data_IF_941250302138
#
_entry.id   IF_941250302138
#
_cell.length_a   1.000
_cell.length_b   1.000
_cell.length_c   1.000
_cell.angle_alpha   90.00
_cell.angle_beta   90.00
_cell.angle_gamma   90.00
#
_symmetry.space_group_name_H-M   'P 1'
#
loop_
_entity.id
_entity.type
_entity.pdbx_description
1 polymer ?
#
# COMPACT_ATOMS: atom_id res chain seq x y z
N UNK A 1 -33.87 -36.74 -8.90
CA UNK A 1 -34.13 -35.62 -8.23
C UNK A 1 -32.64 -35.09 -6.90
N UNK A 2 -31.77 -35.70 -7.35
CA UNK A 2 -30.40 -34.71 -6.26
C UNK A 2 -29.84 -34.06 -7.33
N UNK A 3 -30.08 -33.56 -8.55
CA UNK A 3 -29.39 -32.47 -8.96
C UNK A 3 -29.64 -31.41 -9.16
N UNK A 4 -30.74 -31.28 -9.44
CA UNK A 4 -31.88 -30.24 -9.41
C UNK A 4 -31.64 -29.76 -7.93
N UNK A 5 -31.55 -29.97 -6.77
CA UNK A 5 -31.76 -29.62 -5.32
C UNK A 5 -30.14 -28.97 -5.23
N UNK A 6 -29.05 -29.64 -6.55
CA UNK A 6 -27.94 -28.86 -6.12
C UNK A 6 -27.88 -27.63 -7.40
N UNK A 7 -28.20 -27.34 -8.22
CA UNK A 7 -28.28 -25.92 -8.73
C UNK A 7 -29.04 -25.58 -8.05
N UNK A 8 -30.40 -25.87 -7.84
CA UNK A 8 -31.20 -24.66 -6.73
C UNK A 8 -30.45 -24.19 -5.50
N UNK A 9 -29.92 -25.08 -4.76
CA UNK A 9 -29.21 -24.35 -3.33
C UNK A 9 -27.89 -23.80 -3.77
N UNK A 10 -27.58 -23.93 -5.67
CA UNK A 10 -26.01 -23.00 -5.90
C UNK A 10 -26.79 -21.94 -6.12
N UNK A 11 -28.10 -21.73 -6.70
CA UNK A 11 -28.72 -20.55 -6.91
C UNK A 11 -28.98 -19.49 -5.77
N UNK A 12 -29.78 -19.99 -4.97
CA UNK A 12 -30.23 -19.55 -3.39
C UNK A 12 -28.84 -18.67 -2.77
N UNK A 13 -27.87 -19.70 -2.42
CA UNK A 13 -26.44 -19.17 -2.28
C UNK A 13 -25.73 -18.25 -3.01
N UNK A 14 -25.63 -18.13 -4.08
CA UNK A 14 -25.78 -17.46 -5.36
C UNK A 14 -25.62 -15.71 -5.34
N UNK A 15 -27.29 -15.88 -5.00
CA UNK A 15 -28.24 -14.91 -4.37
C UNK A 15 -27.83 -14.32 -3.37
N UNK A 16 -28.13 -15.06 -2.03
CA UNK A 16 -27.09 -14.44 -1.04
C UNK A 16 -26.18 -13.96 -0.41
N UNK A 17 -25.12 -14.67 -1.23
CA UNK A 17 -23.87 -13.39 -1.98
C UNK A 17 -24.01 -12.20 -2.34
N UNK A 18 -24.60 -12.36 -3.41
CA UNK A 18 -24.88 -11.32 -4.63
C UNK A 18 -25.60 -10.25 -3.63
N UNK A 19 -26.96 -10.53 -2.43
CA UNK A 19 -27.26 -9.06 -1.70
C UNK A 19 -26.49 -8.96 -0.68
N UNK A 20 -25.25 -9.88 0.10
CA UNK A 20 -24.72 -9.46 1.13
C UNK A 20 -23.49 -8.46 0.40
N UNK A 21 -23.13 -8.41 -0.76
CA UNK A 21 -21.86 -8.51 -1.21
C UNK A 21 -22.74 -6.57 -1.54
N UNK A 22 -23.88 -6.76 -2.51
CA UNK A 22 -24.37 -5.76 -2.59
C UNK A 22 -24.47 -4.47 -1.19
N UNK A 23 -24.80 -5.00 -0.28
CA UNK A 23 -25.25 -4.32 1.11
C UNK A 23 -24.05 -4.25 1.27
N UNK A 24 -23.00 -4.47 1.80
CA UNK A 24 -22.11 -4.29 2.05
C UNK A 24 -21.07 -3.12 1.29
N UNK A 25 -21.27 -3.27 -0.06
CA UNK A 25 -20.72 -1.38 -1.07
C UNK A 25 -21.58 -1.02 -0.66
N UNK A 26 -22.47 -0.76 -0.72
CA UNK A 26 -23.68 0.16 -0.41
C UNK A 26 -23.21 0.84 1.26
N UNK A 27 -22.72 0.25 1.89
CA UNK A 27 -22.43 0.58 3.47
C UNK A 27 -21.42 1.32 3.74
N UNK A 28 -20.20 0.66 2.87
CA UNK A 28 -19.19 1.50 2.54
C UNK A 28 -19.65 3.02 1.96
N UNK A 29 -20.21 2.52 0.66
CA UNK A 29 -20.14 4.25 -0.14
C UNK A 29 -20.89 5.49 0.97
N UNK A 30 -22.13 4.80 1.25
CA UNK A 30 -23.07 5.94 1.95
C UNK A 30 -22.14 6.45 3.12
N UNK A 31 -21.07 5.11 4.07
CA UNK A 31 -19.95 5.90 4.81
C UNK A 31 -19.20 6.72 4.13
N UNK A 32 -18.73 6.99 3.19
CA UNK A 32 -17.73 7.84 2.27
C UNK A 32 -18.63 9.19 2.00
N UNK A 33 -19.71 8.79 1.39
CA UNK A 33 -20.26 9.77 1.40
C UNK A 33 -21.41 10.75 2.60
N UNK A 34 -21.48 10.32 3.51
CA UNK A 34 -21.60 10.68 4.94
C UNK A 34 -20.74 11.61 5.27
N UNK A 35 -19.15 11.03 5.10
CA UNK A 35 -18.14 11.93 5.68
C UNK A 35 -17.59 12.76 4.85
N UNK A 36 -18.01 12.41 3.91
CA UNK A 36 -17.80 13.94 2.37
C UNK A 36 -18.49 14.59 2.63
N UNK A 37 -20.19 14.57 3.12
CA UNK A 37 -20.99 15.70 3.45
C UNK A 37 -20.46 16.58 4.59
N UNK A 38 -20.59 15.18 5.53
CA UNK A 38 -19.59 16.09 7.19
C UNK A 38 -18.75 17.28 7.35
N UNK A 39 -17.63 16.80 6.39
CA UNK A 39 -16.50 17.67 6.00
C UNK A 39 -16.39 19.00 4.83
N UNK A 40 -18.05 19.23 4.12
CA UNK A 40 -18.76 20.19 3.55
C UNK A 40 -19.16 21.05 3.95
N UNK A 41 -19.94 20.37 4.74
CA UNK A 41 -20.74 21.11 6.31
C UNK A 41 -19.29 21.92 7.16
N UNK A 42 -18.52 21.27 7.93
CA UNK A 42 -17.84 21.84 8.17
C UNK A 42 -16.79 22.55 7.41
N UNK A 43 -16.90 22.52 6.25
CA UNK A 43 -16.39 23.71 5.32
C UNK A 43 -16.84 24.81 5.19
N UNK A 44 -18.35 24.57 4.73
CA UNK A 44 -18.98 25.72 4.74
C UNK A 44 -19.11 26.79 6.21
N UNK A 45 -19.21 26.00 6.75
CA UNK A 45 -19.31 26.89 8.25
C UNK A 45 -18.04 27.92 8.44
N UNK A 46 -17.05 27.48 8.42
CA UNK A 46 -15.59 28.14 8.01
C UNK A 46 -15.86 29.22 7.18
N UNK A 47 -16.36 28.48 6.32
CA UNK A 47 -16.39 29.63 4.95
C UNK A 47 -17.33 30.74 4.74
N UNK A 48 -18.27 30.17 5.88
CA UNK A 48 -19.77 31.29 6.12
C UNK A 48 -18.83 32.07 7.47
N UNK A 49 -18.18 32.08 8.39
CA UNK A 49 -17.65 32.59 9.10
C UNK A 49 -17.07 34.18 9.09
N UNK A 50 -15.98 33.40 7.96
CA UNK A 50 -14.84 33.96 7.01
C UNK A 50 -15.79 35.32 6.47
N UNK A 51 -16.91 34.58 5.38
CA UNK A 51 -17.36 35.93 4.56
C UNK A 51 -18.58 36.50 5.55
N UNK A 52 -18.85 36.36 6.60
CA UNK A 52 -19.52 37.25 7.80
C UNK A 52 -18.34 38.76 8.47
N UNK A 53 -17.15 38.00 8.17
CA UNK A 53 -16.24 39.36 8.35
C UNK A 53 -16.38 40.13 7.25
N UNK A 54 -16.65 40.03 6.00
CA UNK A 54 -16.57 40.87 5.24
C UNK A 54 -17.88 41.24 4.28
N UNK A 55 -19.24 40.77 5.04
CA UNK A 55 -19.91 41.16 4.01
C UNK A 55 -21.09 41.11 5.29
N UNK A 56 -22.17 41.69 5.66
CA UNK A 56 -23.13 40.76 6.50
C UNK A 56 -24.40 40.39 5.59
N UNK A 57 -25.01 39.30 5.55
CA UNK A 57 -25.78 38.60 4.46
C UNK A 57 -27.12 38.91 5.38
N UNK A 58 -27.82 39.65 4.32
CA UNK A 58 -29.37 40.01 4.99
C UNK A 58 -30.55 39.05 4.52
N UNK A 59 -30.29 37.62 3.79
CA UNK A 59 -31.06 36.80 3.16
C UNK A 59 -30.55 35.48 3.87
N UNK A 60 -31.54 34.52 4.36
CA UNK A 60 -31.69 33.36 4.77
C UNK A 60 -30.85 32.30 3.88
N UNK A 61 -31.02 31.93 2.39
CA UNK A 61 -30.92 31.25 1.43
C UNK A 61 -29.48 31.36 0.87
N UNK A 62 -28.63 32.58 1.60
CA UNK A 62 -27.18 32.50 1.36
C UNK A 62 -26.40 31.35 1.88
N UNK A 63 -26.91 31.24 3.38
CA UNK A 63 -26.11 30.29 4.52
C UNK A 63 -26.62 28.84 3.53
N UNK A 64 -28.05 28.79 3.82
CA UNK A 64 -28.78 27.51 3.60
C UNK A 64 -27.86 26.57 1.92
N UNK A 65 -27.61 27.71 1.25
CA UNK A 65 -27.26 27.51 -0.33
C UNK A 65 -26.15 26.85 -0.22
N UNK A 66 -25.31 27.71 0.30
CA UNK A 66 -23.55 27.32 0.60
C UNK A 66 -23.57 26.00 1.57
N UNK A 67 -24.13 26.40 2.86
CA UNK A 67 -24.07 24.74 3.40
C UNK A 67 -24.77 23.23 2.46
N UNK A 68 -25.95 23.59 1.81
CA UNK A 68 -26.37 22.46 0.81
C UNK A 68 -25.24 21.79 -0.05
N UNK A 69 -24.30 23.48 -0.56
CA UNK A 69 -23.75 23.42 -2.11
C UNK A 69 -22.53 22.60 -1.99
N UNK A 70 -22.15 22.80 -0.79
CA UNK A 70 -20.86 23.03 -0.37
C UNK A 70 -20.47 21.55 -0.07
N UNK A 71 -21.70 20.60 1.05
CA UNK A 71 -22.12 19.77 1.31
C UNK A 71 -21.99 18.71 0.41
N UNK A 72 -22.89 18.99 -0.65
CA UNK A 72 -23.01 18.21 -2.02
C UNK A 72 -21.34 18.34 -2.55
N UNK A 73 -21.03 19.18 -3.04
CA UNK A 73 -19.86 19.09 -3.46
C UNK A 73 -18.84 18.12 -3.18
N UNK A 74 -18.87 18.89 -1.93
CA UNK A 74 -18.06 17.10 -1.25
C UNK A 74 -18.00 15.89 -1.51
N UNK A 75 -19.49 16.12 -0.85
CA UNK A 75 -19.65 14.35 -1.14
C UNK A 75 -19.59 13.84 -2.36
N UNK A 76 -19.32 14.28 -3.44
CA UNK A 76 -19.42 13.84 -5.17
C UNK A 76 -18.19 13.95 -4.73
N UNK A 77 -17.22 14.79 -4.62
CA UNK A 77 -15.49 14.84 -4.66
C UNK A 77 -14.85 13.58 -3.79
N UNK A 78 -15.92 13.20 -2.62
CA UNK A 78 -14.95 12.11 -1.54
C UNK A 78 -15.22 10.62 -2.05
N UNK A 79 -16.36 10.54 -3.18
CA UNK A 79 -16.70 9.07 -4.17
C UNK A 79 -15.52 9.19 -5.48
N UNK A 80 -14.63 10.77 -6.06
CA UNK A 80 -14.09 10.41 -6.97
C UNK A 80 -12.59 10.16 -6.43
N UNK A 81 -12.14 10.98 -4.81
CA UNK A 81 -10.62 10.86 -4.65
C UNK A 81 -10.68 10.25 -3.50
N UNK A 82 -11.49 9.20 -3.07
CA UNK A 82 -11.50 8.33 -1.87
C UNK A 82 -10.08 8.80 -0.87
N UNK A 83 -8.84 8.50 -1.23
CA UNK A 83 -7.56 8.48 -0.40
C UNK A 83 -7.72 9.92 0.09
N UNK A 84 -7.73 11.07 -0.44
CA UNK A 84 -7.15 12.07 0.03
C UNK A 84 -8.49 12.76 0.56
N UNK A 85 -9.80 12.62 0.30
CA UNK A 85 -10.78 13.12 1.18
C UNK A 85 -10.96 12.15 2.41
N UNK A 86 -10.50 11.30 2.70
CA UNK A 86 -10.06 10.58 4.06
C UNK A 86 -9.44 10.75 4.63
N UNK A 87 -7.99 11.47 4.44
CA UNK A 87 -6.91 11.81 5.48
C UNK A 87 -7.68 13.20 5.34
N UNK A 88 -7.91 13.81 5.17
CA UNK A 88 -8.49 15.71 4.77
C UNK A 88 -9.37 15.27 5.76
N UNK A 89 -10.73 14.70 6.03
CA UNK A 89 -11.69 14.50 6.61
C UNK A 89 -11.15 14.09 8.28
N UNK A 90 -10.68 13.10 8.67
CA UNK A 90 -9.70 12.93 9.62
C UNK A 90 -9.16 13.44 10.25
N UNK A 91 -8.59 13.79 9.52
CA UNK A 91 -7.69 15.80 10.06
C UNK A 91 -8.02 16.71 10.39
N UNK A 92 -9.31 17.21 9.66
CA UNK A 92 -10.81 18.15 10.24
C UNK A 92 -11.20 17.37 10.95
N UNK A 93 -11.97 16.54 11.46
CA UNK A 93 -12.73 16.02 12.20
C UNK A 93 -11.53 16.45 13.84
N UNK A 94 -10.44 15.66 13.74
CA UNK A 94 -9.69 15.88 15.03
C UNK A 94 -9.69 17.08 15.13
N UNK A 95 -8.97 18.20 14.59
CA UNK A 95 -9.02 19.46 14.74
C UNK A 95 -10.03 20.01 15.12
N UNK A 96 -11.78 19.57 14.46
CA UNK A 96 -12.63 20.48 14.87
C UNK A 96 -13.07 20.08 16.33
N UNK A 97 -12.97 18.31 16.54
CA UNK A 97 -12.91 18.44 18.63
C UNK A 97 -11.91 18.94 18.70
N UNK A 98 -10.55 19.42 19.01
CA UNK A 98 -9.91 19.86 19.55
C UNK A 98 -10.17 21.64 19.77
N UNK A 99 -10.70 21.98 18.88
CA UNK A 99 -10.97 23.54 18.83
C UNK A 99 -12.77 23.64 19.56
N UNK A 100 -13.06 22.56 19.98
CA UNK A 100 -14.38 22.46 21.12
C UNK A 100 -13.98 22.18 22.31
N UNK A 101 -13.11 21.19 21.90
CA UNK A 101 -12.99 21.09 23.80
C UNK A 101 -12.03 22.50 24.07
N UNK A 102 -10.92 23.34 23.09
CA UNK A 102 -10.36 24.38 23.17
C UNK A 102 -11.19 25.41 23.54
N UNK A 103 -12.38 25.78 23.48
CA UNK A 103 -13.91 26.79 22.71
C UNK A 103 -14.26 26.56 24.69
N UNK A 104 -14.75 25.17 24.87
CA UNK A 104 -14.98 24.96 26.08
C UNK A 104 -14.24 25.61 26.98
N UNK A 105 -12.99 25.62 27.21
CA UNK A 105 -11.94 25.53 28.32
C UNK A 105 -11.91 27.19 28.32
N UNK A 106 -11.97 27.84 27.34
CA UNK A 106 -11.61 29.26 27.18
C UNK A 106 -12.76 30.03 27.68
N UNK A 107 -14.09 29.91 26.91
CA UNK A 107 -14.86 30.48 26.53
C UNK A 107 -16.08 30.04 26.43
N UNK A 108 -16.28 29.08 27.10
CA UNK A 108 -17.90 28.34 27.66
C UNK A 108 -18.33 28.05 26.33
N UNK A 109 -18.22 27.54 25.17
CA UNK A 109 -18.52 27.94 23.88
C UNK A 109 -19.27 28.30 23.18
N UNK A 110 -18.64 30.27 23.35
CA UNK A 110 -19.58 31.29 23.04
C UNK A 110 -19.08 31.10 21.23
N UNK A 111 -17.95 30.41 20.79
CA UNK A 111 -18.09 30.12 19.13
C UNK A 111 -18.86 29.40 18.62
N UNK A 112 -19.29 28.19 19.55
CA UNK A 112 -20.40 27.74 18.87
C UNK A 112 -21.80 28.43 19.36
N UNK A 113 -21.45 28.75 20.08
CA UNK A 113 -22.93 29.86 19.99
C UNK A 113 -23.20 30.82 19.13
N UNK A 114 -22.42 31.73 18.66
CA UNK A 114 -21.79 32.60 17.45
C UNK A 114 -22.08 32.02 15.82
N UNK A 115 -21.72 30.61 15.93
CA UNK A 115 -22.24 29.83 14.64
C UNK A 115 -23.54 29.51 14.50
N UNK A 116 -24.24 29.10 15.50
CA UNK A 116 -25.33 28.99 15.57
C UNK A 116 -25.97 30.03 15.39
N UNK A 117 -26.28 31.31 16.03
CA UNK A 117 -26.41 32.41 16.27
C UNK A 117 -26.66 33.41 14.45
N UNK A 118 -25.30 32.65 13.73
CA UNK A 118 -25.19 33.19 12.48
C UNK A 118 -25.62 32.49 11.69
N UNK A 119 -26.02 30.98 11.86
CA UNK A 119 -26.99 30.34 11.01
C UNK A 119 -28.60 30.80 11.52
N UNK A 120 -28.55 31.56 12.56
CA UNK A 120 -30.21 32.25 12.75
C UNK A 120 -30.53 33.16 12.57
N UNK A 121 -29.49 33.93 11.73
CA UNK A 121 -29.37 35.42 11.16
C UNK A 121 -29.78 36.08 12.37
N UNK A 122 -29.57 36.08 13.61
CA UNK A 122 -29.26 36.83 14.89
C UNK A 122 -28.10 37.46 15.00
N UNK A 123 -27.65 38.42 14.98
CA UNK A 123 -27.09 39.38 15.30
C UNK A 123 -26.03 39.16 16.00
N UNK A 124 -25.00 38.27 16.10
CA UNK A 124 -24.43 37.75 16.99
C UNK A 124 -23.59 38.65 17.50
N UNK A 125 -23.20 38.65 19.09
CA UNK A 125 -22.26 39.42 20.11
C UNK A 125 -21.10 39.98 18.88
N UNK A 126 -20.22 40.79 19.22
CA UNK A 126 -19.19 41.19 18.88
C UNK A 126 -17.65 40.57 19.00
N UNK A 127 -17.16 39.88 18.21
CA UNK A 127 -15.88 38.72 18.01
C UNK A 127 -15.22 39.62 19.13
N UNK A 128 -14.46 38.15 20.11
CA UNK A 128 -13.34 38.83 21.16
C UNK A 128 -12.55 38.22 20.43
N UNK A 129 -11.05 38.93 21.13
CA UNK A 129 -9.80 38.67 20.22
C UNK A 129 -9.33 37.38 20.67
N UNK A 130 -9.80 36.57 21.75
CA UNK A 130 -9.79 35.33 21.92
C UNK A 130 -10.55 34.09 20.82
N UNK A 131 -11.87 34.50 20.45
CA UNK A 131 -12.48 34.22 19.22
C UNK A 131 -11.15 34.10 18.19
N UNK A 132 -10.92 35.07 17.74
CA UNK A 132 -10.04 34.71 16.36
C UNK A 132 -8.87 34.25 16.45
N UNK A 133 -8.31 33.85 17.71
CA UNK A 133 -7.35 33.00 18.20
C UNK A 133 -7.90 31.24 17.70
N UNK A 134 -8.86 30.95 18.47
CA UNK A 134 -9.67 29.92 18.42
C UNK A 134 -10.19 28.95 16.79
N UNK A 135 -10.08 30.75 16.29
CA UNK A 135 -10.73 30.29 14.51
C UNK A 135 -9.39 29.83 13.99
N UNK A 136 -8.26 30.61 14.27
CA UNK A 136 -7.04 29.94 13.77
C UNK A 136 -6.33 28.81 13.84
N UNK A 137 -6.66 28.72 15.03
CA UNK A 137 -5.91 27.04 15.84
C UNK A 137 -6.63 26.08 14.87
N UNK A 138 -8.02 26.41 14.55
CA UNK A 138 -8.71 25.10 13.60
C UNK A 138 -8.23 24.54 12.57
N UNK A 139 -7.79 25.52 11.14
CA UNK A 139 -7.57 25.42 10.54
C UNK A 139 -6.04 25.00 10.18
N UNK A 140 -4.84 25.69 11.59
CA UNK A 140 -3.99 25.03 11.89
C UNK A 140 -3.52 24.04 12.22
N UNK A 141 -4.52 23.39 13.12
CA UNK A 141 -4.75 21.93 13.35
C UNK A 141 -4.87 20.77 12.35
N UNK A 142 -5.72 21.12 11.38
CA UNK A 142 -5.98 20.31 10.58
C UNK A 142 -5.00 20.56 9.42
N UNK A 143 -4.50 21.35 9.45
CA UNK A 143 -3.25 22.08 8.54
C UNK A 143 -1.90 20.77 8.61
N UNK A 144 -1.77 20.74 10.42
CA UNK A 144 -0.80 19.89 11.20
C UNK A 144 -1.23 18.22 10.42
N UNK A 145 -2.56 18.02 10.57
CA UNK A 145 -2.92 16.83 10.83
C UNK A 145 -3.01 16.39 9.36
N UNK A 146 -2.92 16.98 8.13
CA UNK A 146 -2.60 16.93 6.93
C UNK A 146 -1.79 16.72 6.52
N UNK A 147 -0.64 17.31 7.41
CA UNK A 147 0.98 17.45 7.18
C UNK A 147 1.13 15.69 7.64
N UNK A 148 1.25 15.62 8.91
CA UNK A 148 1.39 14.35 9.78
C UNK A 148 1.26 13.34 8.43
N UNK A 149 -0.05 13.71 8.07
CA UNK A 149 -1.12 12.35 7.62
C UNK A 149 -0.07 12.16 6.22
N UNK A 150 0.00 12.95 5.68
CA UNK A 150 0.34 13.26 4.03
C UNK A 150 2.07 12.46 4.64
N UNK A 151 3.11 13.26 5.45
CA UNK A 151 4.34 12.79 5.80
C UNK A 151 4.04 10.91 6.09
N UNK A 152 3.25 10.48 6.98
CA UNK A 152 3.33 9.38 7.20
C UNK A 152 2.76 8.34 6.37
N UNK A 153 1.93 9.31 5.43
CA UNK A 153 1.30 8.20 4.21
C UNK A 153 2.22 7.99 2.47
N UNK A 154 3.61 8.91 2.88
CA UNK A 154 4.36 8.57 2.17
C UNK A 154 5.65 7.53 2.80
N UNK A 155 5.47 7.92 4.06
CA UNK A 155 6.42 6.50 4.69
C UNK A 155 5.83 5.58 4.77
N UNK A 156 3.86 5.23 5.02
CA UNK A 156 3.75 4.07 5.34
C UNK A 156 3.36 3.16 3.98
N UNK A 157 4.00 2.83 3.98
CA UNK A 157 3.73 1.50 2.98
C UNK A 157 3.39 1.70 1.33
N UNK A 158 4.68 1.12 0.63
CA UNK A 158 4.08 0.26 -0.34
C UNK A 158 3.34 -0.88 -0.05
N UNK A 159 1.62 -0.49 -0.41
CA UNK A 159 0.57 -1.80 -0.10
C UNK A 159 -0.10 -0.92 -1.22
N UNK A 160 -0.60 0.12 -1.85
CA UNK A 160 -0.90 0.91 -3.44
C UNK A 160 -0.24 -0.18 -4.14
N UNK A 161 1.15 -0.07 -4.25
CA UNK A 161 1.69 -1.30 -5.28
C UNK A 161 1.67 -2.77 -4.79
N UNK A 162 1.54 -2.83 -3.77
CA UNK A 162 1.03 -4.48 -3.34
C UNK A 162 -0.39 -5.40 -3.94
N UNK A 163 -1.21 -4.25 -4.12
CA UNK A 163 -2.17 -4.28 -3.97
C UNK A 163 -2.71 -4.57 -5.68
N UNK A 164 -2.19 -3.27 -6.11
CA UNK A 164 -2.11 -3.30 -7.62
C UNK A 164 -1.13 -4.48 -8.34
N UNK A 165 -0.21 -5.03 -7.86
CA UNK A 165 1.39 -5.59 -8.24
C UNK A 165 0.29 -7.24 -8.08
N UNK A 166 -0.07 -7.71 -6.52
CA UNK A 166 -0.92 -8.97 -6.77
C UNK A 166 -2.21 -8.56 -7.86
N UNK A 167 -3.21 -8.00 -8.11
CA UNK A 167 -3.85 -7.34 -9.09
C UNK A 167 -3.34 -7.80 -10.72
N UNK A 168 -2.09 -7.28 -10.77
CA UNK A 168 -1.38 -7.39 -11.91
C UNK A 168 -0.74 -9.25 -11.92
N UNK A 169 -0.66 -9.78 -11.05
CA UNK A 169 0.11 -10.85 -10.81
C UNK A 169 -1.16 -12.00 -11.04
N UNK A 170 -2.06 -11.88 -10.82
CA UNK A 170 -3.24 -12.72 -10.76
C UNK A 170 -3.85 -12.36 -12.02
N UNK A 171 -3.64 -11.11 -12.75
CA UNK A 171 -4.03 -11.17 -14.26
C UNK A 171 -3.21 -11.50 -15.41
N UNK A 172 -1.78 -11.71 -14.86
CA UNK A 172 -0.76 -12.24 -15.38
C UNK A 172 -0.74 -14.10 -15.35
N UNK A 173 -1.56 -14.66 -14.01
CA UNK A 173 -1.13 -15.81 -13.87
C UNK A 173 -2.38 -16.10 -14.67
N UNK A 174 -3.72 -15.30 -15.10
CA UNK A 174 -4.76 -16.05 -15.57
C UNK A 174 -4.42 -15.76 -17.23
N UNK A 175 -3.82 -15.18 -17.65
CA UNK A 175 -3.31 -14.99 -19.22
C UNK A 175 -2.25 -15.82 -19.67
N UNK A 176 -1.45 -16.59 -18.73
CA UNK A 176 -0.42 -17.64 -18.67
C UNK A 176 -1.09 -18.84 -18.38
N UNK A 177 -2.42 -19.44 -17.60
CA UNK A 177 -2.95 -20.44 -17.19
C UNK A 177 -3.98 -20.53 -18.62
N UNK A 178 -4.33 -19.11 -19.26
CA UNK A 178 -4.89 -19.52 -20.56
C UNK A 178 -4.13 -19.38 -21.90
N UNK A 179 -2.56 -19.18 -22.12
CA UNK A 179 -1.85 -19.44 -22.83
C UNK A 179 -1.35 -20.79 -22.43
N UNK A 180 -1.72 -21.32 -21.32
CA UNK A 180 -0.88 -22.78 -21.44
C UNK A 180 -2.00 -23.76 -21.59
N UNK A 181 -3.47 -23.54 -21.57
CA UNK A 181 -4.88 -23.88 -21.80
C UNK A 181 -4.82 -24.36 -23.47
N UNK A 182 -4.47 -23.30 -24.09
CA UNK A 182 -4.42 -22.87 -25.16
C UNK A 182 -3.30 -23.54 -26.00
N UNK A 183 -2.22 -23.73 -25.24
CA UNK A 183 -1.01 -24.50 -25.75
C UNK A 183 -1.34 -25.66 -25.50
N UNK A 184 -2.09 -26.25 -24.81
CA UNK A 184 -2.68 -27.90 -24.25
C UNK A 184 -4.18 -28.38 -25.29
N UNK A 185 -4.62 -27.17 -25.82
CA UNK A 185 -5.43 -27.46 -26.89
C UNK A 185 -4.67 -27.59 -28.19
N UNK A 186 -3.59 -26.93 -28.73
CA UNK A 186 -2.84 -27.30 -30.05
C UNK A 186 -2.00 -28.17 -29.57
N UNK A 187 -1.66 -28.79 -28.47
CA UNK A 187 -1.17 -29.91 -28.54
C UNK A 187 -1.97 -31.28 -28.42
N UNK A 188 -3.02 -31.09 -27.87
CA UNK A 188 -3.98 -32.37 -28.79
C UNK A 188 -4.60 -32.54 -30.02
N UNK A 189 -3.67 -31.86 -30.73
CA UNK A 189 -4.33 -31.93 -32.26
C UNK A 189 -2.84 -32.72 -32.93
N UNK A 190 -1.19 -33.17 -32.33
CA UNK A 190 -0.17 -33.92 -32.42
C UNK A 190 0.14 -34.91 -31.45
N UNK A 191 -0.62 -36.27 -32.18
CA UNK A 191 -0.27 -37.47 -31.96
C UNK A 191 1.19 -37.67 -32.27
N UNK A 192 2.69 -37.24 -31.70
CA UNK A 192 3.78 -37.76 -32.64
C UNK A 192 4.67 -37.89 -31.64
N UNK A 193 5.26 -38.57 -31.05
CA UNK A 193 7.05 -38.52 -30.76
C UNK A 193 7.46 -37.75 -29.20
N UNK A 194 7.42 -39.27 -28.08
CA UNK A 194 8.27 -38.28 -26.77
C UNK A 194 9.69 -38.01 -27.50
N UNK A 195 9.68 -36.49 -26.96
CA UNK A 195 11.24 -36.31 -26.23
C UNK A 195 11.19 -35.64 -24.89
N UNK A 196 11.04 -36.59 -23.91
CA UNK A 196 11.03 -36.28 -22.47
C UNK A 196 12.15 -35.64 -22.40
N UNK A 197 12.56 -34.39 -22.32
CA UNK A 197 13.46 -33.81 -21.98
C UNK A 197 13.93 -34.31 -20.32
N UNK A 198 14.59 -35.11 -19.83
CA UNK A 198 15.23 -35.05 -18.92
C UNK A 198 15.35 -34.11 -18.04
N UNK A 199 14.55 -33.73 -16.95
CA UNK A 199 15.20 -33.14 -15.80
C UNK A 199 16.72 -32.95 -15.21
N UNK A 200 17.20 -31.62 -15.20
CA UNK A 200 18.46 -31.45 -15.21
C UNK A 200 18.92 -32.36 -13.36
N UNK A 201 19.41 -33.32 -13.49
CA UNK A 201 19.21 -33.69 -11.75
C UNK A 201 20.27 -32.84 -11.37
N UNK A 202 19.90 -32.43 -10.21
CA UNK A 202 20.64 -31.03 -9.24
C UNK A 202 21.36 -32.38 -8.36
N UNK A 203 22.80 -32.29 -8.77
CA UNK A 203 23.69 -32.97 -8.21
C UNK A 203 24.22 -32.01 -7.43
N UNK A 204 24.48 -32.15 -6.09
CA UNK A 204 25.02 -31.52 -4.78
C UNK A 204 25.91 -32.63 -5.01
N UNK A 205 27.27 -32.37 -4.89
CA UNK A 205 27.93 -32.68 -4.51
C UNK A 205 29.05 -32.35 -5.17
N UNK A 206 30.07 -31.45 -4.23
CA UNK A 206 31.47 -30.94 -4.64
C UNK A 206 32.45 -31.75 -5.11
N UNK A 207 32.58 -31.41 -6.71
CA UNK A 207 33.82 -31.16 -7.62
C UNK A 207 33.21 -30.54 -9.09
N UNK A 208 32.42 -29.75 -9.13
CA UNK A 208 32.18 -29.20 -10.36
C UNK A 208 33.76 -28.68 -10.58
N UNK A 209 34.55 -29.36 -11.39
CA UNK A 209 35.84 -29.25 -12.08
C UNK A 209 35.16 -28.24 -13.26
N UNK A 210 36.31 -27.16 -12.95
CA UNK A 210 35.58 -25.66 -13.95
C UNK A 210 36.35 -26.60 -15.13
N UNK A 211 34.86 -26.02 -16.64
CA UNK A 211 35.05 -26.45 -17.54
C UNK A 211 36.52 -26.22 -18.17
N UNK A 212 37.43 -25.14 -17.92
CA UNK A 212 38.53 -24.82 -18.45
C UNK A 212 39.93 -25.52 -17.82
N UNK A 213 39.73 -26.53 -16.60
CA UNK A 213 40.19 -27.64 -16.75
C UNK A 213 40.20 -29.04 -17.20
N UNK A 214 39.10 -29.38 -17.65
CA UNK A 214 39.00 -30.36 -18.31
C UNK A 214 39.62 -29.87 -20.01
N UNK A 215 39.04 -29.00 -20.37
CA UNK A 215 39.79 -28.24 -21.50
C UNK A 215 41.24 -28.33 -21.94
N UNK A 216 42.08 -27.91 -20.98
CA UNK A 216 43.39 -28.10 -20.33
C UNK A 216 44.34 -29.24 -20.97
N UNK A 217 42.94 -30.70 -19.92
CA UNK A 217 43.75 -32.08 -19.76
C UNK A 217 43.59 -32.46 -21.13
N UNK A 218 42.58 -31.88 -21.98
CA UNK A 218 42.17 -32.50 -23.26
C UNK A 218 43.37 -31.76 -24.37
N UNK A 219 44.22 -30.54 -24.04
CA UNK A 219 44.84 -29.78 -25.30
C UNK A 219 46.56 -30.52 -24.23
N UNK A 220 46.36 -30.92 -22.99
CA UNK A 220 47.72 -31.45 -23.17
C UNK A 220 47.82 -32.89 -24.03
N UNK A 221 46.57 -33.75 -24.08
CA UNK A 221 46.37 -34.89 -24.18
C UNK A 221 46.90 -35.09 -26.17
N UNK A 222 45.90 -34.23 -26.60
CA UNK A 222 45.85 -33.40 -28.52
C UNK A 222 47.08 -32.83 -28.67
N UNK A 223 48.46 -32.34 -27.84
CA UNK A 223 49.46 -31.71 -28.23
C UNK A 223 50.53 -32.59 -28.71
N UNK A 224 50.32 -34.38 -28.28
CA UNK A 224 51.37 -34.80 -28.79
C UNK A 224 50.93 -35.67 -29.87
N UNK A 225 51.09 -35.53 -30.82
CA UNK A 225 50.76 -35.82 -32.46
C UNK A 225 51.80 -36.99 -32.56
N UNK A 226 52.08 -38.09 -33.05
CA UNK A 226 52.93 -38.40 -33.79
C UNK A 226 53.88 -39.61 -33.24
N UNK A 227 54.11 -40.67 -32.25
CA UNK A 227 55.04 -41.79 -33.23
C UNK A 227 54.65 -42.99 -32.57
N UNK A 228 54.74 -44.30 -33.06
CA UNK A 228 54.47 -45.21 -33.05
C UNK A 228 55.36 -45.74 -32.03
N UNK A 229 55.40 -46.89 -30.93
CA UNK A 229 56.61 -47.97 -30.75
C UNK A 229 56.17 -47.97 -28.83
N UNK A 230 56.28 -49.38 -28.58
CA UNK A 230 56.24 -50.37 -27.86
C UNK A 230 56.70 -49.27 -26.15
N UNK A 231 56.14 -50.37 -25.04
CA UNK A 231 56.07 -51.10 -23.90
C UNK A 231 56.65 -50.20 -22.56
N UNK A 232 55.85 -50.26 -21.57
CA UNK A 232 56.84 -50.68 -20.05
C UNK A 232 55.97 -49.06 -19.41
N UNK A 233 55.60 -48.95 -18.60
CA UNK A 233 56.19 -49.84 -17.41
C UNK A 233 55.01 -48.72 -16.28
N UNK A 234 54.19 -49.63 -15.26
CA UNK A 234 53.77 -49.05 -14.29
C UNK A 234 54.42 -48.16 -13.47
N UNK A 235 53.57 -47.03 -13.01
CA UNK A 235 54.63 -46.14 -11.79
C UNK A 235 53.14 -45.95 -10.92
N UNK A 236 52.98 -46.53 -9.99
CA UNK A 236 51.99 -46.12 -9.32
C UNK A 236 52.81 -44.83 -8.12
N UNK A 237 52.19 -44.24 -7.41
CA UNK A 237 53.01 -43.10 -6.16
C UNK A 237 52.48 -41.71 -6.11
N UNK A 238 52.59 -40.77 -5.29
CA UNK A 238 52.47 -40.65 -3.53
C UNK A 238 51.12 -39.85 -3.37
N UNK A 239 49.96 -40.85 -2.92
CA UNK A 239 49.37 -39.37 -2.17
C UNK A 239 50.08 -38.62 -0.91
N UNK A 240 50.48 -37.28 -1.03
CA UNK A 240 51.10 -36.69 0.53
C UNK A 240 49.78 -36.02 0.65
N UNK A 241 49.37 -36.19 2.07
CA UNK A 241 48.24 -36.18 2.73
C UNK A 241 48.97 -34.70 4.00
N UNK A 242 49.50 -34.28 4.23
CA UNK A 242 49.68 -33.27 4.65
C UNK A 242 49.03 -32.62 5.57
N UNK A 243 48.36 -32.98 6.44
CA UNK A 243 47.50 -32.30 8.02
C UNK A 243 47.93 -31.28 9.00
N UNK A 244 48.02 -30.04 8.78
CA UNK A 244 48.46 -29.34 9.49
C UNK A 244 47.45 -28.26 10.47
N UNK A 245 47.22 -28.51 11.94
CA UNK A 245 46.45 -28.10 12.90
C UNK A 245 46.96 -26.85 13.56
N UNK A 246 46.46 -25.83 13.18
CA UNK A 246 47.07 -24.73 13.98
C UNK A 246 45.98 -23.84 14.81
N UNK A 247 45.48 -23.66 15.55
CA UNK A 247 44.06 -22.71 16.15
C UNK A 247 45.51 -22.27 17.33
N UNK A 248 45.80 -21.04 17.37
CA UNK A 248 45.99 -19.95 18.58
C UNK A 248 45.03 -18.43 18.37
N UNK A 249 44.36 -17.79 19.12
CA UNK A 249 44.17 -16.87 19.39
C UNK A 249 45.28 -16.18 20.46
N UNK A 250 45.41 -14.85 20.42
CA UNK A 250 45.68 -13.88 22.02
C UNK A 250 44.57 -12.36 22.12
N UNK A 251 43.83 -12.22 22.97
CA UNK A 251 43.62 -11.19 23.29
C UNK A 251 44.66 -10.45 23.46
N UNK A 252 44.82 -9.18 23.49
CA UNK A 252 44.83 -7.71 24.34
C UNK A 252 45.39 -6.41 23.62
N UNK A 253 44.32 -5.23 23.88
CA UNK A 253 44.11 -4.22 24.98
C UNK A 253 45.12 -3.65 24.63
N UNK A 254 44.11 -2.19 24.89
CA UNK A 254 44.36 -0.74 25.27
C UNK A 254 44.06 0.71 25.07
N UNK A 255 43.21 1.30 25.63
CA UNK A 255 42.42 2.96 25.39
C UNK A 255 43.70 3.88 26.18
N UNK A 256 43.54 5.14 26.39
CA UNK A 256 43.11 6.14 25.23
C UNK A 256 43.63 7.80 25.47
N UNK A 257 43.75 8.73 24.83
CA UNK A 257 44.06 10.05 24.95
C UNK A 257 43.30 10.69 24.24
N UNK A 258 42.42 12.02 25.74
CA UNK A 258 41.73 13.18 25.54
C UNK A 258 42.46 14.46 25.91
N UNK A 259 41.98 15.43 24.93
CA UNK A 259 42.96 16.61 25.21
C UNK A 259 41.98 17.71 23.92
N UNK A 260 41.67 19.00 24.10
CA UNK A 260 41.60 19.82 25.28
C UNK A 260 40.27 20.55 25.34
#
# INVERSE_FOLDING_TARGET
DTQLSVEASAGISLGIGLMCGLVTMLVRSVGLFMTGLLLGLLLALAGLLITHQFYTPTSLWVPLGSLLGTGMLFAVLTLQWQKMFTMLSTAVFGAAIMTVCADYFVEMLALASYVYDCLRLSLGPVLCWYSWVILGIWPALSLIGVVIQWKLTDDSFSHTEVVVNRRQKRVQLMRIREKDAKKRQQAGGQEGIYRRKPTPVKRYAGDLLAPSYLQSLRDRQTGTGTSLSSLGTTSQTVIDLDYDTGSTVPLTATTPVVRV
#
